data_IF_357249750592
#
_entry.id   IF_357249750592
#
_cell.length_a   1.000
_cell.length_b   1.000
_cell.length_c   1.000
_cell.angle_alpha   90.00
_cell.angle_beta   90.00
_cell.angle_gamma   90.00
#
_symmetry.space_group_name_H-M   'P 1'
#
loop_
_entity.id
_entity.type
_entity.pdbx_description
1 polymer ?
#
# COMPACT_ATOMS: atom_id res chain seq x y z
N UNK A 1 17.71 -2.68 17.75
CA UNK A 1 18.79 -2.30 17.12
C UNK A 1 18.78 -2.52 15.58
N UNK A 2 17.97 -1.60 14.61
CA UNK A 2 17.79 -1.70 13.73
C UNK A 2 19.06 -1.32 13.06
N UNK A 3 19.41 -1.77 12.14
CA UNK A 3 20.52 -1.82 11.02
C UNK A 3 20.38 -0.61 10.10
N UNK A 4 19.85 0.50 10.13
CA UNK A 4 20.04 1.80 8.82
C UNK A 4 21.38 1.18 8.03
N UNK A 5 20.47 0.48 6.59
CA UNK A 5 21.68 0.20 5.62
C UNK A 5 21.15 1.50 4.67
N UNK A 6 22.40 2.48 5.19
CA UNK A 6 23.02 3.48 4.16
C UNK A 6 23.15 3.14 3.12
N UNK A 7 22.30 3.24 1.85
CA UNK A 7 22.42 3.15 0.04
C UNK A 7 22.63 4.80 0.10
N UNK A 8 23.84 5.26 0.56
CA UNK A 8 24.67 6.45 -0.39
C UNK A 8 24.98 6.45 -1.94
N UNK A 9 23.65 6.92 -2.86
CA UNK A 9 23.46 6.42 -3.95
C UNK A 9 24.42 8.25 -4.08
N UNK A 10 25.40 8.18 -4.92
CA UNK A 10 26.12 9.29 -5.16
C UNK A 10 25.31 10.18 -6.25
N UNK A 11 24.45 10.97 -6.21
CA UNK A 11 23.96 11.89 -6.66
C UNK A 11 25.42 12.97 -6.94
N UNK A 12 26.28 12.57 -8.30
CA UNK A 12 26.87 13.61 -9.30
C UNK A 12 26.10 14.78 -10.02
N UNK A 13 25.75 15.57 -8.74
CA UNK A 13 24.43 16.72 -9.82
C UNK A 13 26.05 17.29 -10.34
N UNK A 14 25.89 17.46 -11.65
CA UNK A 14 26.95 18.22 -12.54
C UNK A 14 26.10 19.82 -12.57
N UNK A 15 25.96 20.44 -11.90
CA UNK A 15 25.79 22.01 -11.96
C UNK A 15 26.36 22.38 -12.87
N UNK A 16 25.94 22.47 -14.12
CA UNK A 16 26.51 23.22 -15.35
C UNK A 16 25.72 24.03 -14.98
N UNK A 17 26.56 25.21 -14.96
CA UNK A 17 26.41 26.65 -14.93
C UNK A 17 24.90 27.12 -16.04
N UNK A 18 23.69 28.32 -15.88
CA UNK A 18 23.56 29.15 -15.83
C UNK A 18 23.51 29.44 -17.21
N UNK A 19 21.97 29.95 -17.94
CA UNK A 19 21.43 30.23 -18.59
C UNK A 19 22.36 31.72 -19.18
N UNK A 20 23.58 31.64 -20.39
CA UNK A 20 24.00 32.53 -20.73
C UNK A 20 22.66 32.72 -22.07
N UNK A 21 21.61 33.43 -22.25
CA UNK A 21 21.03 33.90 -23.21
C UNK A 21 21.64 33.84 -24.71
N UNK A 22 21.78 33.50 -25.17
CA UNK A 22 22.29 33.24 -27.15
C UNK A 22 22.12 34.88 -27.46
N UNK A 23 22.10 35.90 -26.54
CA UNK A 23 22.45 37.51 -27.30
C UNK A 23 23.83 37.45 -28.17
N UNK A 24 23.96 36.73 -29.12
CA UNK A 24 24.86 36.59 -30.71
C UNK A 24 25.02 35.75 -31.00
N UNK A 25 23.70 35.29 -32.25
CA UNK A 25 23.71 34.60 -33.53
C UNK A 25 22.71 35.29 -34.28
N UNK A 26 22.05 36.50 -34.05
CA UNK A 26 21.16 36.75 -35.00
C UNK A 26 21.98 38.41 -36.03
N UNK A 27 23.05 37.53 -36.06
CA UNK A 27 23.75 38.69 -37.28
C UNK A 27 24.59 38.12 -38.27
N UNK A 28 23.47 36.77 -38.86
CA UNK A 28 24.94 36.00 -39.90
C UNK A 28 23.82 36.24 -41.00
N UNK A 29 22.93 37.34 -41.82
CA UNK A 29 22.78 37.38 -43.07
C UNK A 29 24.24 38.84 -43.46
N UNK A 30 24.99 37.72 -43.51
CA UNK A 30 26.29 38.66 -44.36
C UNK A 30 27.11 37.38 -44.70
N UNK A 31 26.80 37.38 -45.81
CA UNK A 31 28.17 36.44 -46.51
C UNK A 31 29.75 35.70 -46.08
N UNK A 32 29.70 35.31 -44.93
CA UNK A 32 31.20 34.30 -44.53
C UNK A 32 30.33 33.27 -45.03
N UNK A 33 30.93 32.35 -45.75
CA UNK A 33 30.73 30.90 -44.95
C UNK A 33 31.06 30.47 -43.58
N UNK A 34 30.23 29.48 -42.79
CA UNK A 34 30.66 29.15 -41.65
C UNK A 34 31.76 28.21 -41.80
N UNK A 35 33.06 28.12 -40.48
CA UNK A 35 33.92 27.49 -40.83
C UNK A 35 33.99 26.06 -40.72
N UNK A 36 34.68 25.37 -41.60
CA UNK A 36 34.82 23.90 -41.19
C UNK A 36 35.01 23.40 -39.84
N UNK A 37 35.13 24.06 -38.74
CA UNK A 37 35.31 24.12 -37.11
C UNK A 37 34.20 24.37 -36.41
N UNK A 38 33.37 25.55 -37.16
CA UNK A 38 32.11 25.73 -36.27
C UNK A 38 31.17 24.94 -36.62
N UNK A 39 31.01 24.09 -37.92
CA UNK A 39 30.28 23.18 -38.56
C UNK A 39 30.35 21.70 -37.33
N UNK A 40 31.69 21.40 -37.21
CA UNK A 40 31.74 20.07 -36.55
C UNK A 40 31.51 20.64 -35.13
N UNK A 41 31.74 21.87 -34.38
CA UNK A 41 31.50 21.80 -33.36
C UNK A 41 29.69 22.41 -32.82
N UNK A 42 29.11 23.06 -34.06
CA UNK A 42 27.54 22.29 -33.73
C UNK A 42 27.23 21.10 -33.93
N UNK A 43 27.64 20.33 -35.27
CA UNK A 43 27.54 18.46 -35.10
C UNK A 43 27.54 17.82 -33.57
N UNK A 44 29.29 18.80 -33.05
CA UNK A 44 28.91 17.29 -31.83
C UNK A 44 28.56 17.49 -30.27
N UNK A 45 28.08 19.26 -30.31
CA UNK A 45 26.99 19.28 -29.70
C UNK A 45 25.94 18.58 -29.72
N UNK A 46 24.97 18.88 -30.67
CA UNK A 46 23.83 17.86 -30.99
C UNK A 46 24.08 16.66 -30.64
N UNK A 47 24.87 16.25 -31.48
CA UNK A 47 25.45 14.46 -30.99
C UNK A 47 25.60 13.97 -29.74
N UNK A 48 25.84 15.24 -28.84
CA UNK A 48 25.76 15.00 -27.24
C UNK A 48 24.80 15.06 -26.18
N UNK A 49 23.82 15.64 -27.16
CA UNK A 49 22.03 16.26 -26.69
C UNK A 49 21.50 15.14 -26.94
N UNK A 50 21.79 14.26 -28.36
CA UNK A 50 21.07 13.16 -29.18
C UNK A 50 21.31 12.11 -27.76
N UNK A 51 22.65 11.74 -27.28
CA UNK A 51 22.95 10.80 -26.61
C UNK A 51 22.65 10.88 -25.53
N UNK A 52 22.53 12.24 -25.07
CA UNK A 52 21.67 12.18 -23.42
C UNK A 52 20.82 12.07 -23.59
N UNK A 53 19.52 12.61 -24.72
CA UNK A 53 18.58 12.20 -24.95
C UNK A 53 18.15 10.46 -24.85
N UNK A 54 18.83 9.87 -25.49
CA UNK A 54 18.65 8.49 -25.64
C UNK A 54 18.78 7.91 -24.67
N UNK A 55 19.52 8.06 -23.72
CA UNK A 55 20.27 7.65 -22.31
C UNK A 55 19.13 7.96 -21.26
N UNK A 56 18.29 8.71 -21.56
CA UNK A 56 17.49 9.32 -20.58
C UNK A 56 15.72 8.39 -20.82
N UNK A 57 16.08 8.25 -22.37
CA UNK A 57 14.56 7.23 -22.61
C UNK A 57 14.89 6.17 -22.29
N UNK A 58 16.22 5.67 -22.17
CA UNK A 58 16.15 4.42 -21.81
C UNK A 58 16.21 3.88 -20.34
N UNK A 59 16.51 4.88 -19.35
CA UNK A 59 16.32 5.31 -18.15
C UNK A 59 14.81 5.16 -17.50
N UNK A 60 13.89 6.01 -18.28
CA UNK A 60 12.77 5.90 -18.42
C UNK A 60 12.08 4.25 -18.55
N UNK A 61 12.70 3.36 -19.43
CA UNK A 61 12.24 2.09 -19.39
C UNK A 61 12.30 1.29 -18.36
N UNK A 62 13.82 1.70 -18.19
CA UNK A 62 14.62 0.63 -16.55
C UNK A 62 13.00 0.98 -15.66
N UNK A 63 13.46 2.09 -15.79
CA UNK A 63 12.62 2.47 -14.31
C UNK A 63 11.09 2.63 -14.47
N UNK A 64 10.33 1.98 -15.44
CA UNK A 64 8.98 1.98 -15.71
C UNK A 64 8.12 3.12 -15.31
N UNK A 65 8.75 4.44 -15.92
CA UNK A 65 8.20 5.76 -15.22
C UNK A 65 7.10 5.62 -16.13
N UNK A 66 5.99 5.60 -17.12
CA UNK A 66 5.44 4.99 -17.64
C UNK A 66 3.82 4.94 -16.12
N UNK A 67 4.38 4.34 -15.43
CA UNK A 67 3.42 4.14 -14.54
C UNK A 67 3.05 4.87 -13.57
N UNK A 68 4.10 5.57 -13.65
CA UNK A 68 3.69 6.84 -12.42
C UNK A 68 3.52 8.34 -13.07
N UNK A 69 3.99 8.89 -14.44
CA UNK A 69 3.68 9.74 -15.30
C UNK A 69 3.62 9.41 -16.73
N UNK A 70 2.17 8.75 -17.24
CA UNK A 70 2.22 8.12 -18.34
C UNK A 70 2.04 9.58 -19.20
N UNK A 71 2.04 10.49 -19.15
CA UNK A 71 1.82 11.92 -20.09
C UNK A 71 3.04 12.55 -20.58
N UNK A 72 4.00 12.47 -19.12
CA UNK A 72 5.38 12.86 -19.74
C UNK A 72 6.10 12.21 -20.34
N UNK A 73 6.04 10.74 -20.22
CA UNK A 73 6.18 9.44 -20.60
C UNK A 73 5.83 9.39 -22.10
N UNK A 74 4.92 9.75 -22.18
CA UNK A 74 4.26 9.32 -23.87
C UNK A 74 4.62 10.66 -24.54
N UNK A 75 4.89 11.60 -24.46
CA UNK A 75 5.38 12.75 -24.89
C UNK A 75 7.24 12.77 -25.12
N UNK A 76 7.66 12.66 -24.54
CA UNK A 76 8.89 12.07 -24.38
C UNK A 76 9.35 10.86 -25.56
N UNK A 77 8.31 9.72 -25.56
CA UNK A 77 8.63 8.96 -26.10
C UNK A 77 8.15 9.26 -28.23
N UNK A 78 7.02 10.06 -27.92
CA UNK A 78 7.05 10.65 -29.68
C UNK A 78 7.88 11.76 -30.44
N UNK A 79 8.66 12.74 -29.18
CA UNK A 79 9.71 13.47 -29.65
C UNK A 79 10.78 12.61 -29.80
N UNK A 80 11.24 11.11 -28.80
CA UNK A 80 12.25 10.67 -29.12
C UNK A 80 11.94 9.93 -30.55
N UNK A 81 11.01 9.63 -31.00
CA UNK A 81 10.93 9.22 -32.45
C UNK A 81 11.12 9.69 -33.75
N UNK A 82 10.64 11.29 -33.56
CA UNK A 82 11.17 12.13 -34.44
C UNK A 82 12.27 12.55 -34.50
N UNK A 83 13.43 12.92 -32.97
CA UNK A 83 14.19 13.10 -32.97
C UNK A 83 15.37 12.24 -33.89
N UNK A 84 14.84 10.59 -33.33
CA UNK A 84 15.39 9.81 -34.08
C UNK A 84 15.81 10.17 -35.74
N UNK A 85 14.90 10.61 -36.75
CA UNK A 85 15.06 10.58 -37.83
C UNK A 85 15.57 12.33 -38.58
N UNK A 86 15.50 12.99 -37.39
CA UNK A 86 15.91 14.50 -37.32
C UNK A 86 17.55 14.06 -37.12
N UNK A 87 17.80 13.38 -36.22
CA UNK A 87 19.68 12.91 -35.94
C UNK A 87 20.34 12.34 -37.01
N UNK A 88 19.44 11.45 -37.62
CA UNK A 88 19.78 10.86 -38.69
C UNK A 88 20.59 11.40 -40.22
N UNK A 89 19.04 12.34 -40.55
CA UNK A 89 19.91 13.30 -41.12
C UNK A 89 20.97 13.86 -41.07
N UNK A 90 20.30 14.92 -39.69
CA UNK A 90 22.06 15.03 -39.34
C UNK A 90 23.28 14.35 -39.31
N UNK A 91 23.14 13.44 -39.02
CA UNK A 91 24.40 12.57 -39.17
C UNK A 91 24.91 12.15 -40.17
N UNK A 92 24.08 11.63 -41.26
CA UNK A 92 24.60 12.02 -42.49
C UNK A 92 25.06 13.06 -43.34
N UNK A 93 24.41 13.78 -43.21
CA UNK A 93 25.55 15.28 -43.63
C UNK A 93 25.68 16.29 -42.57
N UNK A 94 27.04 16.15 -42.04
CA UNK A 94 27.27 16.77 -40.55
C UNK A 94 26.98 18.84 -41.94
N UNK A 95 27.77 19.09 -42.69
CA UNK A 95 27.89 20.28 -43.20
C UNK A 95 26.60 20.73 -42.89
N UNK A 96 25.44 20.27 -42.89
CA UNK A 96 24.16 21.27 -42.77
C UNK A 96 23.79 21.64 -41.30
N UNK A 97 24.68 21.66 -40.30
CA UNK A 97 24.63 21.67 -39.10
C UNK A 97 23.78 22.81 -38.71
N UNK A 98 24.78 23.97 -39.41
CA UNK A 98 24.08 25.40 -39.48
C UNK A 98 23.03 26.19 -40.67
N UNK A 99 22.55 25.05 -41.32
CA UNK A 99 21.61 25.40 -42.07
C UNK A 99 20.29 25.89 -41.56
N UNK A 100 19.20 26.27 -42.21
CA UNK A 100 18.22 26.45 -41.49
C UNK A 100 17.40 25.54 -41.42
N UNK A 101 17.08 25.03 -39.95
CA UNK A 101 15.62 23.96 -40.35
C UNK A 101 14.92 24.02 -40.75
N UNK A 102 13.99 25.33 -40.85
CA UNK A 102 12.73 25.27 -41.19
C UNK A 102 12.84 26.84 -42.10
N UNK A 103 11.82 26.87 -43.10
CA UNK A 103 12.10 28.66 -43.81
C UNK A 103 11.57 29.48 -42.90
N UNK A 104 10.43 28.78 -41.84
CA UNK A 104 9.89 30.10 -40.82
C UNK A 104 10.87 30.18 -39.52
N UNK A 105 11.81 29.54 -39.32
CA UNK A 105 12.52 28.87 -38.20
C UNK A 105 13.77 29.73 -38.04
N UNK A 106 14.24 30.59 -36.97
CA UNK A 106 15.74 31.17 -36.83
C UNK A 106 16.74 30.36 -36.51
N UNK A 107 16.46 29.00 -36.35
CA UNK A 107 17.23 27.89 -35.12
C UNK A 107 17.48 27.05 -36.56
N UNK A 108 19.18 26.53 -36.15
CA UNK A 108 19.88 25.75 -37.06
C UNK A 108 19.39 23.91 -37.16
N UNK A 109 19.68 23.34 -37.74
CA UNK A 109 19.50 22.03 -37.79
C UNK A 109 20.04 20.96 -36.51
N UNK A 110 21.06 21.65 -36.21
CA UNK A 110 21.69 21.48 -35.15
C UNK A 110 21.15 21.61 -33.66
N UNK A 111 20.61 23.05 -33.90
CA UNK A 111 19.42 23.88 -33.07
C UNK A 111 18.63 23.13 -32.52
N UNK A 112 17.17 22.84 -33.30
CA UNK A 112 16.53 21.80 -33.38
C UNK A 112 16.90 20.31 -32.43
N UNK A 113 18.00 19.87 -32.92
CA UNK A 113 18.36 18.33 -32.34
C UNK A 113 18.70 18.96 -30.88
N UNK A 114 19.33 19.55 -31.15
CA UNK A 114 19.58 20.03 -29.15
C UNK A 114 18.43 20.38 -28.65
N UNK A 115 17.97 21.51 -28.74
CA UNK A 115 16.02 21.48 -28.45
C UNK A 115 15.66 20.32 -27.67
N UNK A 116 15.10 19.34 -28.79
CA UNK A 116 14.01 18.34 -28.84
C UNK A 116 14.94 17.86 -27.56
N UNK A 117 16.30 17.44 -27.90
CA UNK A 117 17.08 16.63 -26.86
C UNK A 117 16.96 16.95 -25.58
N UNK A 118 17.11 18.20 -25.24
CA UNK A 118 16.83 18.49 -24.00
C UNK A 118 15.33 18.20 -23.63
N UNK A 119 14.00 19.23 -24.35
CA UNK A 119 12.83 18.40 -23.91
C UNK A 119 12.92 17.41 -23.53
N UNK A 120 13.31 16.16 -23.99
CA UNK A 120 13.20 14.98 -23.82
C UNK A 120 13.88 14.39 -22.65
N UNK A 121 14.95 15.21 -22.36
CA UNK A 121 15.62 14.93 -20.91
C UNK A 121 15.05 15.53 -19.86
N UNK A 122 14.13 16.99 -20.09
CA UNK A 122 13.39 17.51 -19.04
C UNK A 122 12.14 16.86 -18.89
N UNK A 123 11.91 15.94 -19.68
CA UNK A 123 10.33 15.23 -19.70
C UNK A 123 10.56 14.22 -18.60
N UNK A 124 11.67 13.05 -19.20
CA UNK A 124 12.01 12.32 -18.07
C UNK A 124 12.37 12.44 -16.79
N UNK A 125 13.19 13.77 -16.13
CA UNK A 125 13.41 14.03 -14.91
C UNK A 125 12.71 14.23 -14.29
N UNK A 126 10.90 14.76 -15.09
CA UNK A 126 10.29 15.56 -13.97
C UNK A 126 9.50 14.21 -13.82
N UNK A 127 9.32 13.11 -14.83
CA UNK A 127 8.36 11.72 -14.45
C UNK A 127 9.44 11.04 -13.19
N UNK A 128 10.64 11.31 -13.19
CA UNK A 128 11.43 10.65 -12.19
C UNK A 128 11.50 10.75 -11.35
N UNK A 129 11.22 12.67 -11.23
CA UNK A 129 10.90 13.39 -9.90
C UNK A 129 9.83 13.18 -9.11
N UNK A 130 8.30 12.70 -10.31
CA UNK A 130 7.07 12.17 -9.94
C UNK A 130 7.36 10.75 -9.00
N UNK A 131 8.05 10.37 -9.87
CA UNK A 131 7.85 8.90 -8.86
C UNK A 131 8.56 8.69 -7.83
N UNK A 132 9.63 9.43 -7.54
CA UNK A 132 10.40 9.64 -6.01
C UNK A 132 9.02 10.25 -5.30
N UNK A 133 8.32 11.39 -5.00
CA UNK A 133 7.35 12.04 -5.30
C UNK A 133 6.75 11.37 -4.46
N UNK A 134 5.87 10.33 -5.43
CA UNK A 134 4.82 9.55 -4.88
C UNK A 134 5.24 8.23 -4.22
N UNK A 135 6.68 7.73 -4.20
CA UNK A 135 6.99 6.62 -3.68
C UNK A 135 7.58 7.16 -2.40
N UNK A 136 7.96 8.26 -2.43
CA UNK A 136 8.24 8.89 -0.28
C UNK A 136 7.14 9.05 -0.11
N UNK A 137 6.26 10.00 -0.66
CA UNK A 137 5.24 10.49 0.12
C UNK A 137 4.06 9.87 0.26
N UNK A 138 3.68 8.75 -0.69
CA UNK A 138 2.92 8.35 -0.33
C UNK A 138 2.83 6.42 0.48
N UNK A 139 3.88 6.34 0.82
CA UNK A 139 4.41 4.86 1.51
C UNK A 139 3.63 4.61 2.69
N UNK A 140 3.56 5.77 3.22
CA UNK A 140 2.70 5.30 4.88
C UNK A 140 1.39 4.91 4.55
N UNK A 141 0.85 5.58 3.37
CA UNK A 141 -0.90 5.34 3.25
C UNK A 141 -0.79 4.19 2.09
N UNK A 142 0.37 3.46 1.77
CA UNK A 142 0.32 2.20 0.79
C UNK A 142 0.17 1.27 1.71
N UNK A 143 1.03 1.26 2.75
CA UNK A 143 0.83 -0.04 3.83
C UNK A 143 -0.29 0.05 4.21
N UNK A 144 -1.54 1.00 4.34
CA UNK A 144 -2.63 0.68 4.66
C UNK A 144 -3.27 -0.47 3.50
N UNK A 145 -3.22 0.29 2.87
CA UNK A 145 -4.57 -0.68 1.43
C UNK A 145 -3.44 -1.98 1.33
N UNK A 146 -2.61 -2.13 1.47
CA UNK A 146 -1.74 -3.81 1.85
C UNK A 146 -2.64 -4.66 2.45
N UNK A 147 -2.89 -3.97 3.60
CA UNK A 147 -3.42 -4.50 4.88
C UNK A 147 -5.42 -4.87 4.38
N UNK A 148 -5.80 -3.88 4.24
CA UNK A 148 -6.87 -3.45 3.34
C UNK A 148 -7.46 -4.71 2.89
N UNK A 149 -6.65 -4.87 1.91
CA UNK A 149 -6.71 -6.14 0.73
C UNK A 149 -6.47 -7.37 1.42
N UNK A 150 -5.76 -7.44 2.19
CA UNK A 150 -6.05 -8.68 2.75
C UNK A 150 -7.23 -9.20 4.28
N UNK A 151 -7.83 -8.27 4.34
CA UNK A 151 -8.52 -8.09 5.04
C UNK A 151 -9.89 -8.03 4.17
N UNK A 152 -10.08 -8.20 2.95
CA UNK A 152 -10.50 -7.88 1.58
C UNK A 152 -11.81 -7.07 1.99
N UNK A 153 -11.09 -6.18 2.15
CA UNK A 153 -11.90 -4.82 2.67
C UNK A 153 -12.44 -4.17 1.35
N UNK A 154 -12.53 -4.44 0.43
CA UNK A 154 -12.93 -4.17 -1.16
C UNK A 154 -14.16 -4.92 -1.51
N UNK A 155 -14.38 -5.61 -0.88
CA UNK A 155 -15.52 -6.42 -0.64
C UNK A 155 -16.85 -6.20 0.54
N UNK A 156 -16.38 -6.23 1.52
CA UNK A 156 -17.31 -5.82 3.10
C UNK A 156 -17.39 -3.89 2.53
N UNK A 157 -16.79 -3.59 2.63
CA UNK A 157 -16.66 -2.08 2.53
C UNK A 157 -16.46 -1.33 1.53
N UNK A 158 -16.50 -1.79 -0.13
CA UNK A 158 -16.61 -1.41 -1.26
C UNK A 158 -16.87 0.36 -1.40
N UNK A 159 -17.77 0.46 -0.58
CA UNK A 159 -18.25 2.17 -0.88
C UNK A 159 -16.53 3.30 -0.46
N UNK A 160 -16.15 2.69 0.89
CA UNK A 160 -15.28 3.29 1.66
C UNK A 160 -14.21 3.28 1.24
N UNK A 161 -13.86 2.20 0.99
CA UNK A 161 -12.63 1.54 0.37
C UNK A 161 -11.99 2.36 -1.10
N UNK A 162 -12.79 2.31 -1.98
CA UNK A 162 -13.26 3.40 -3.38
C UNK A 162 -13.00 4.59 -3.04
N UNK A 163 -13.19 4.99 -2.00
CA UNK A 163 -13.26 6.64 -1.69
C UNK A 163 -11.85 6.62 -1.55
N UNK A 164 -11.43 6.14 -0.90
CA UNK A 164 -10.22 6.40 -0.02
C UNK A 164 -9.10 5.83 -1.22
N UNK A 165 -9.14 4.78 -1.73
CA UNK A 165 -8.41 4.56 -3.53
C UNK A 165 -8.54 5.55 -4.25
N UNK A 166 -9.86 6.27 -4.63
CA UNK A 166 -9.85 7.71 -5.49
C UNK A 166 -8.90 8.61 -5.18
N UNK A 167 -8.87 8.80 -3.56
CA UNK A 167 -8.39 9.92 -3.10
C UNK A 167 -6.74 10.05 -2.59
N UNK A 168 -6.50 8.49 -2.84
CA UNK A 168 -5.36 8.07 -3.31
C UNK A 168 -4.25 8.52 -4.95
N UNK A 169 -4.86 8.02 -5.42
CA UNK A 169 -4.79 8.71 -7.11
C UNK A 169 -4.96 9.91 -7.35
N UNK A 170 -5.78 10.59 -6.48
CA UNK A 170 -5.94 12.15 -6.37
C UNK A 170 -4.71 12.91 -6.00
N UNK A 171 -3.77 12.27 -5.26
CA UNK A 171 -2.40 12.62 -4.42
C UNK A 171 -1.10 12.01 -5.65
N UNK A 172 -1.68 11.04 -6.27
CA UNK A 172 -0.42 10.95 -6.98
C UNK A 172 -0.10 12.10 -8.28
N UNK A 173 -1.69 11.85 -9.09
CA UNK A 173 -1.76 13.57 -9.72
C UNK A 173 -1.14 14.74 -9.50
N UNK A 174 -1.73 14.89 -7.87
CA UNK A 174 -0.93 16.07 -7.19
C UNK A 174 0.84 16.19 -7.46
N UNK A 175 0.87 15.22 -7.16
CA UNK A 175 2.39 14.84 -6.91
C UNK A 175 3.10 14.77 -8.60
N UNK A 176 2.34 14.62 -9.43
CA UNK A 176 2.84 14.54 -10.61
C UNK A 176 2.72 16.01 -11.14
N UNK A 177 2.20 16.58 -10.67
CA UNK A 177 1.81 18.43 -10.83
C UNK A 177 2.52 18.96 -9.87
N UNK A 178 3.07 19.00 -9.11
CA UNK A 178 4.59 19.18 -8.04
C UNK A 178 3.85 19.62 -7.02
N UNK A 179 2.45 19.64 -6.35
CA UNK A 179 1.76 20.08 -5.45
C UNK A 179 1.99 19.24 -3.84
N UNK A 180 3.05 18.88 -3.53
CA UNK A 180 3.93 18.43 -2.80
C UNK A 180 3.54 18.40 -0.94
N UNK A 181 3.31 19.57 -1.20
CA UNK A 181 3.01 20.35 0.31
C UNK A 181 1.51 20.26 0.37
N UNK A 182 0.81 20.47 -0.37
CA UNK A 182 -0.76 20.36 -0.26
C UNK A 182 -0.99 18.82 0.25
N UNK A 183 -0.06 17.73 -0.72
CA UNK A 183 -0.51 16.43 -0.43
C UNK A 183 0.22 16.20 1.17
N UNK A 184 1.33 16.79 1.27
CA UNK A 184 1.80 16.12 2.66
C UNK A 184 0.72 16.46 3.76
N UNK A 185 0.25 18.42 3.84
CA UNK A 185 -0.57 18.22 4.38
C UNK A 185 -2.04 17.95 4.73
N UNK A 186 -2.37 16.96 3.69
CA UNK A 186 -3.56 15.76 3.75
C UNK A 186 -3.63 14.37 3.67
N UNK A 187 -2.15 14.20 4.09
CA UNK A 187 -1.84 13.30 4.06
C UNK A 187 -2.72 12.28 5.70
N UNK A 188 -2.08 12.87 6.88
CA UNK A 188 -2.81 12.87 8.33
C UNK A 188 -3.98 12.23 7.88
N UNK A 189 -5.10 13.28 7.09
CA UNK A 189 -6.59 12.73 6.95
C UNK A 189 -6.45 11.49 6.73
N UNK A 190 -5.94 11.33 5.34
CA UNK A 190 -6.28 10.10 4.56
C UNK A 190 -5.50 8.62 5.45
N UNK A 191 -4.29 9.35 6.01
CA UNK A 191 -4.09 8.29 6.91
C UNK A 191 -4.99 7.61 7.69
N UNK A 192 -5.22 8.62 8.43
CA UNK A 192 -6.58 8.51 10.08
C UNK A 192 -8.13 7.63 9.02
N UNK A 193 -8.09 7.74 8.18
CA UNK A 193 -9.38 7.75 7.90
C UNK A 193 -8.98 6.04 7.21
N UNK A 194 -7.90 5.43 6.91
CA UNK A 194 -7.35 4.55 6.08
C UNK A 194 -7.28 3.28 7.53
N UNK A 195 -6.54 4.01 8.71
CA UNK A 195 -6.87 3.27 9.80
C UNK A 195 -7.69 2.80 10.49
N UNK A 196 -9.02 3.90 10.78
CA UNK A 196 -10.13 3.58 10.94
C UNK A 196 -10.81 2.21 9.92
N UNK A 197 -10.87 2.56 8.94
CA UNK A 197 -11.36 1.19 8.26
C UNK A 197 -10.58 -0.04 8.08
N UNK A 198 -8.98 0.02 8.56
CA UNK A 198 -8.78 -0.88 8.78
C UNK A 198 -9.06 -2.02 10.32
N UNK A 199 -9.56 -0.70 11.44
CA UNK A 199 -10.23 -1.32 12.24
C UNK A 199 -11.12 -1.93 12.34
N UNK A 200 -12.38 -1.18 11.40
CA UNK A 200 -13.41 -1.80 11.15
C UNK A 200 -13.02 -3.33 10.01
N UNK A 201 -12.32 -2.97 8.58
CA UNK A 201 -12.11 -4.53 8.37
C UNK A 201 -11.59 -5.67 9.39
N UNK A 202 -10.89 -5.55 10.36
CA UNK A 202 -9.92 -6.45 10.61
C UNK A 202 -10.91 -6.92 12.12
N UNK A 203 -12.02 -5.91 12.48
CA UNK A 203 -13.41 -6.69 13.35
C UNK A 203 -13.96 -7.52 12.43
N UNK A 204 -14.48 -7.02 11.65
CA UNK A 204 -15.65 -7.89 10.54
C UNK A 204 -14.80 -9.26 10.01
N UNK A 205 -13.03 -9.22 9.50
CA UNK A 205 -13.08 -10.53 8.80
C UNK A 205 -12.45 -11.06 10.30
N UNK A 206 -12.15 -10.55 11.14
CA UNK A 206 -12.08 -12.24 12.35
C UNK A 206 -12.49 -12.02 13.15
N UNK A 207 -13.50 -11.25 13.64
CA UNK A 207 -14.16 -11.22 14.87
C UNK A 207 -15.94 -11.07 14.03
N UNK A 208 -16.36 -10.99 13.54
CA UNK A 208 -17.78 -10.92 12.73
C UNK A 208 -18.50 -12.72 13.01
N UNK A 209 -18.24 -13.61 12.69
CA UNK A 209 -18.73 -14.97 13.27
C UNK A 209 -19.27 -14.51 15.03
N UNK A 210 -18.32 -14.25 15.29
CA UNK A 210 -18.02 -14.52 16.87
C UNK A 210 -19.10 -13.71 17.60
N UNK A 211 -19.15 -12.17 17.04
CA UNK A 211 -19.98 -11.04 17.35
C UNK A 211 -21.43 -11.50 16.73
N UNK A 212 -21.60 -11.70 15.91
CA UNK A 212 -23.10 -12.27 15.75
C UNK A 212 -23.27 -13.73 16.59
N UNK A 213 -22.54 -14.54 16.58
CA UNK A 213 -22.82 -15.80 17.57
C UNK A 213 -23.28 -15.09 19.30
N UNK A 214 -22.66 -14.23 19.63
CA UNK A 214 -22.98 -13.28 21.10
C UNK A 214 -24.02 -12.80 20.94
N UNK A 215 -24.61 -12.32 20.04
CA UNK A 215 -25.89 -11.83 19.65
C UNK A 215 -26.73 -12.79 19.72
N UNK A 216 -26.92 -13.84 19.03
CA UNK A 216 -27.52 -14.62 18.61
C UNK A 216 -28.11 -14.99 20.41
N UNK A 217 -26.83 -15.63 21.05
CA UNK A 217 -27.12 -16.39 22.64
C UNK A 217 -27.56 -15.27 23.61
N UNK A 218 -27.56 -13.76 23.15
CA UNK A 218 -28.03 -13.24 23.78
C UNK A 218 -29.93 -12.79 23.81
N UNK A 219 -30.43 -13.29 23.00
CA UNK A 219 -31.91 -13.70 22.47
C UNK A 219 -32.07 -15.10 22.86
N UNK A 220 -31.12 -16.11 23.12
CA UNK A 220 -31.80 -17.70 23.73
C UNK A 220 -31.94 -17.90 24.90
N UNK A 221 -32.79 -18.70 25.48
CA UNK A 221 -32.75 -19.57 26.55
C UNK A 221 -31.63 -20.04 27.69
N UNK A 222 -30.50 -20.00 26.55
CA UNK A 222 -28.94 -19.99 26.95
C UNK A 222 -28.53 -19.07 28.33
N UNK A 223 -28.70 -18.10 27.57
CA UNK A 223 -28.36 -16.99 28.84
C UNK A 223 -28.78 -16.79 29.63
N UNK A 224 -30.58 -16.89 29.77
CA UNK A 224 -31.51 -16.87 30.90
C UNK A 224 -30.73 -17.78 32.31
N UNK A 225 -30.84 -19.30 31.04
CA UNK A 225 -30.29 -20.53 32.15
C UNK A 225 -28.83 -20.57 32.55
N UNK A 226 -28.03 -19.65 31.91
CA UNK A 226 -26.52 -19.77 32.24
C UNK A 226 -25.81 -18.34 32.30
N UNK A 227 -26.68 -17.07 32.93
CA UNK A 227 -26.21 -15.62 32.64
C UNK A 227 -24.91 -15.51 33.27
N UNK A 228 -24.03 -16.31 34.21
CA UNK A 228 -22.85 -15.65 34.47
C UNK A 228 -21.98 -16.49 33.72
N UNK A 229 -22.01 -17.55 32.87
CA UNK A 229 -21.13 -17.91 31.77
C UNK A 229 -21.07 -16.82 30.62
N UNK A 230 -22.92 -16.57 30.13
CA UNK A 230 -22.77 -15.85 29.19
C UNK A 230 -22.03 -14.55 29.12
N UNK A 231 -21.64 -14.06 31.07
CA UNK A 231 -20.95 -12.73 30.99
C UNK A 231 -19.57 -12.90 30.52
N UNK A 232 -19.14 -14.62 30.56
CA UNK A 232 -17.57 -14.31 30.45
C UNK A 232 -17.86 -14.70 28.85
N UNK A 233 -18.36 -15.05 27.84
CA UNK A 233 -18.47 -14.97 26.53
C UNK A 233 -18.39 -13.72 25.58
N UNK A 234 -19.30 -12.66 27.10
CA UNK A 234 -19.25 -11.23 26.60
C UNK A 234 -18.10 -10.53 26.41
N UNK A 235 -17.36 -10.60 28.06
CA UNK A 235 -16.10 -9.84 28.30
C UNK A 235 -15.04 -10.64 27.51
N UNK A 236 -14.97 -11.92 26.76
CA UNK A 236 -14.16 -11.87 26.24
C UNK A 236 -14.10 -11.77 25.07
N UNK A 237 -15.37 -11.63 24.27
CA UNK A 237 -15.43 -10.91 22.96
C UNK A 237 -15.36 -9.80 22.87
N UNK A 238 -15.91 -8.99 23.54
CA UNK A 238 -15.46 -7.33 24.30
C UNK A 238 -13.77 -7.14 23.90
N UNK A 239 -13.09 -7.82 24.79
CA UNK A 239 -11.76 -8.09 25.45
C UNK A 239 -11.01 -8.46 23.81
N UNK A 240 -11.73 -9.33 22.96
CA UNK A 240 -10.45 -9.76 21.48
C UNK A 240 -11.01 -8.26 20.80
N UNK A 241 -12.27 -7.55 20.97
CA UNK A 241 -12.40 -6.68 19.76
C UNK A 241 -11.16 -5.43 20.56
N UNK A 242 -11.80 -5.41 21.32
CA UNK A 242 -10.71 -4.21 21.75
C UNK A 242 -9.03 -4.20 21.71
N UNK A 243 -8.57 -6.06 21.67
CA UNK A 243 -7.69 -6.40 21.05
C UNK A 243 -7.29 -5.96 19.76
N UNK A 244 -8.17 -6.35 18.69
CA UNK A 244 -7.97 -6.64 17.78
C UNK A 244 -7.70 -4.97 17.08
N UNK A 245 -8.64 -4.07 18.00
CA UNK A 245 -8.82 -2.35 16.85
C UNK A 245 -7.12 -1.51 17.79
N UNK A 246 -6.91 -2.30 17.87
CA UNK A 246 -5.57 -1.39 19.13
C UNK A 246 -4.46 -2.25 17.98
N UNK A 247 -4.37 -3.37 17.72
CA UNK A 247 -3.62 -3.69 17.44
C UNK A 247 -3.86 -4.89 15.84
N UNK A 248 -4.43 -4.25 14.67
CA UNK A 248 -4.79 -4.61 13.54
C UNK A 248 -4.03 -5.30 12.42
N UNK A 249 -2.84 -5.30 13.17
CA UNK A 249 -1.51 -6.02 12.19
C UNK A 249 -0.68 -6.90 12.85
N UNK A 250 -1.33 -7.30 14.20
CA UNK A 250 -0.70 -8.66 15.12
C UNK A 250 -2.12 -9.99 14.82
N UNK A 251 -1.36 -10.34 13.78
CA UNK A 251 -2.45 -11.42 12.68
C UNK A 251 -2.71 -12.72 13.97
N UNK A 252 -1.55 -13.34 14.25
CA UNK A 252 -1.11 -14.32 15.24
C UNK A 252 -2.05 -14.38 16.73
N UNK A 253 -1.58 -13.25 17.50
CA UNK A 253 -2.42 -12.88 18.70
C UNK A 253 -3.65 -12.70 18.47
N UNK A 254 -4.10 -11.77 17.42
CA UNK A 254 -5.51 -11.50 17.14
C UNK A 254 -6.11 -12.99 16.88
N UNK A 255 -5.73 -14.23 16.10
CA UNK A 255 -6.23 -15.24 15.82
C UNK A 255 -6.64 -16.05 17.24
N UNK A 256 -5.38 -16.09 18.13
CA UNK A 256 -5.23 -16.68 19.73
C UNK A 256 -6.72 -16.09 20.20
N UNK A 257 -6.86 -14.41 20.15
CA UNK A 257 -8.05 -13.93 20.82
C UNK A 257 -9.08 -14.18 20.78
N UNK A 258 -9.58 -14.03 19.06
CA UNK A 258 -10.24 -14.80 18.48
C UNK A 258 -10.94 -16.23 18.83
N UNK A 259 -9.85 -16.90 19.09
CA UNK A 259 -9.73 -18.59 19.34
C UNK A 259 -10.32 -18.48 20.61
N UNK A 260 -10.21 -17.72 22.02
CA UNK A 260 -10.38 -17.70 23.22
C UNK A 260 -11.76 -17.54 23.12
N UNK A 261 -12.54 -16.40 22.54
CA UNK A 261 -13.90 -16.19 22.39
C UNK A 261 -14.70 -17.15 21.94
N UNK A 262 -14.27 -18.16 20.73
CA UNK A 262 -14.88 -19.32 20.31
C UNK A 262 -14.73 -20.24 21.06
N UNK A 263 -13.81 -20.73 22.15
CA UNK A 263 -14.20 -21.44 22.90
C UNK A 263 -14.95 -21.30 23.83
N UNK A 264 -14.94 -20.09 24.40
CA UNK A 264 -16.20 -19.75 25.64
C UNK A 264 -17.53 -19.39 25.08
N UNK A 265 -17.89 -19.47 23.47
CA UNK A 265 -19.17 -20.05 23.55
C UNK A 265 -19.10 -21.69 23.11
N UNK A 266 -18.29 -22.35 22.77
CA UNK A 266 -18.57 -23.69 23.11
C UNK A 266 -18.87 -24.40 24.35
N UNK A 267 -17.93 -24.12 25.14
CA UNK A 267 -18.01 -23.73 26.64
C UNK A 267 -19.61 -23.90 26.84
N UNK A 268 -20.49 -22.35 26.92
CA UNK A 268 -22.05 -22.12 26.88
C UNK A 268 -22.77 -23.44 26.52
N UNK A 269 -22.19 -23.76 24.98
CA UNK A 269 -23.03 -24.59 24.52
C UNK A 269 -22.90 -25.89 24.94
N UNK A 270 -21.72 -26.84 25.67
CA UNK A 270 -21.70 -27.47 26.27
C UNK A 270 -21.95 -27.60 27.12
N UNK A 271 -22.39 -26.34 28.44
CA UNK A 271 -23.19 -26.59 29.61
C UNK A 271 -24.33 -26.31 29.63
N UNK A 272 -24.95 -25.60 28.10
CA UNK A 272 -26.53 -25.86 27.77
C UNK A 272 -26.69 -27.29 27.67
N UNK A 273 -25.81 -27.94 26.61
CA UNK A 273 -26.36 -29.48 26.44
C UNK A 273 -26.11 -30.31 28.05
N UNK A 274 -25.36 -29.61 28.50
CA UNK A 274 -25.83 -30.86 29.61
C UNK A 274 -26.89 -30.27 30.74
N UNK A 275 -27.05 -29.06 30.97
CA UNK A 275 -28.61 -28.85 31.24
C UNK A 275 -29.36 -29.74 31.17
N UNK A 276 -29.76 -29.44 29.49
CA UNK A 276 -31.15 -30.26 28.64
C UNK A 276 -30.94 -31.44 29.07
N UNK A 277 -29.98 -32.52 29.40
CA UNK A 277 -29.75 -33.95 30.00
C UNK A 277 -30.06 -33.92 31.17
N UNK A 278 -30.23 -33.09 32.13
CA UNK A 278 -30.56 -33.11 33.15
C UNK A 278 -31.55 -31.96 34.07
N UNK A 279 -32.53 -31.65 32.92
CA UNK A 279 -33.38 -30.84 33.28
C UNK A 279 -34.66 -31.41 33.78
N UNK A 280 -34.62 -32.83 33.74
CA UNK A 280 -35.61 -33.67 34.76
C UNK A 280 -35.48 -33.81 36.17
N UNK A 281 -33.97 -32.85 36.64
CA UNK A 281 -33.86 -33.17 38.29
C UNK A 281 -33.39 -31.95 38.93
N UNK A 282 -32.80 -31.01 37.37
CA UNK A 282 -32.71 -29.53 37.78
C UNK A 282 -33.61 -28.59 37.45
N UNK A 283 -34.20 -27.78 38.11
CA UNK A 283 -34.95 -26.56 37.75
C UNK A 283 -33.72 -25.65 37.29
N UNK A 284 -34.31 -24.86 35.74
CA UNK A 284 -33.43 -24.32 35.14
C UNK A 284 -33.18 -22.72 36.01
N UNK A 285 -34.00 -22.41 36.99
CA UNK A 285 -33.38 -20.87 37.94
C UNK A 285 -32.30 -21.23 38.55
N UNK A 286 -31.93 -22.76 39.06
CA UNK A 286 -30.99 -23.37 39.97
C UNK A 286 -29.65 -23.85 38.99
N UNK A 287 -29.84 -24.32 37.71
CA UNK A 287 -29.15 -25.31 36.77
C UNK A 287 -27.55 -24.64 36.54
N UNK A 288 -27.39 -23.05 36.79
CA UNK A 288 -26.04 -23.09 36.77
C UNK A 288 -25.11 -23.06 37.38
N UNK A 289 -25.18 -22.77 38.47
CA UNK A 289 -24.47 -23.09 39.59
C UNK A 289 -23.78 -24.77 39.77
N UNK A 290 -24.97 -25.51 39.77
CA UNK A 290 -24.17 -26.87 40.13
C UNK A 290 -23.06 -27.16 39.06
N UNK A 291 -23.91 -27.08 37.42
CA UNK A 291 -23.24 -27.41 36.63
C UNK A 291 -21.76 -26.55 36.54
N UNK A 292 -21.29 -25.20 37.27
CA UNK A 292 -20.42 -24.73 37.26
C UNK A 292 -19.24 -25.23 38.38
N UNK A 293 -19.95 -25.65 39.31
CA UNK A 293 -19.05 -26.77 40.32
C UNK A 293 -18.51 -27.97 39.86
N UNK A 294 -19.15 -28.75 39.00
CA UNK A 294 -19.07 -30.32 38.53
C UNK A 294 -18.21 -29.82 37.12
N UNK A 295 -18.03 -28.24 36.29
CA UNK A 295 -17.04 -27.89 34.84
C UNK A 295 -15.53 -27.31 35.77
N UNK A 296 -15.69 -26.94 37.10
CA UNK A 296 -14.12 -26.56 37.87
C UNK A 296 -13.45 -27.70 38.29
N UNK A 297 -14.39 -28.38 38.72
CA UNK A 297 -13.85 -30.32 39.30
C UNK A 297 -12.95 -30.71 38.26
N UNK A 298 -13.36 -30.68 36.78
CA UNK A 298 -12.79 -31.24 35.84
C UNK A 298 -12.20 -30.39 35.27
N UNK A 299 -12.16 -29.37 35.34
CA UNK A 299 -11.23 -28.06 34.97
C UNK A 299 -10.03 -28.55 36.11
N UNK A 300 -9.89 -29.26 37.08
CA UNK A 300 -8.72 -29.26 37.92
C UNK A 300 -8.49 -30.39 37.79
N UNK A 301 -8.68 -31.24 37.21
CA UNK A 301 -8.78 -32.94 36.86
C UNK A 301 -7.51 -32.78 35.71
N UNK A 302 -8.42 -31.98 34.92
CA UNK A 302 -7.74 -31.58 33.18
C UNK A 302 -6.43 -31.10 33.47
N UNK A 303 -6.11 -30.21 34.37
CA UNK A 303 -4.76 -29.31 34.65
C UNK A 303 -3.45 -29.88 35.42
N UNK A 304 -4.07 -31.04 36.56
CA UNK A 304 -3.17 -31.97 37.19
C UNK A 304 -3.11 -33.14 36.08
N UNK A 305 -3.65 -33.43 35.19
CA UNK A 305 -3.37 -34.25 34.46
C UNK A 305 -2.44 -33.60 33.22
N UNK A 306 -1.97 -32.13 33.08
CA UNK A 306 -1.63 -31.97 32.00
C UNK A 306 -2.11 -31.56 30.39
N UNK A 307 -3.61 -31.53 30.90
CA UNK A 307 -4.16 -31.81 29.26
C UNK A 307 -4.52 -30.27 29.39
N UNK A 308 -4.56 -29.10 30.44
CA UNK A 308 -5.13 -27.91 29.99
C UNK A 308 -6.35 -27.60 30.03
N UNK A 309 -7.15 -26.59 29.48
CA UNK A 309 -8.41 -26.13 29.55
C UNK A 309 -9.42 -26.72 28.19
N UNK A 310 -10.21 -28.11 29.09
CA UNK A 310 -11.06 -28.50 28.10
C UNK A 310 -12.43 -28.30 28.26
N UNK A 311 -12.80 -27.36 28.92
CA UNK A 311 -14.37 -26.64 29.13
C UNK A 311 -15.11 -26.72 28.01
N UNK A 312 -14.65 -26.71 26.62
CA UNK A 312 -15.07 -26.46 25.57
C UNK A 312 -15.73 -27.78 24.73
N UNK A 313 -15.35 -29.11 25.83
CA UNK A 313 -15.19 -30.19 25.44
C UNK A 313 -17.06 -30.71 26.51
N UNK A 314 -17.90 -31.70 25.93
CA UNK A 314 -18.67 -32.37 27.16
C UNK A 314 -17.86 -32.92 28.17
N UNK A 315 -18.77 -32.91 29.76
CA UNK A 315 -18.06 -33.82 30.70
C UNK A 315 -17.81 -35.20 30.21
N UNK A 316 -18.25 -35.89 29.51
CA UNK A 316 -18.12 -37.10 29.26
C UNK A 316 -16.91 -37.22 28.53
N UNK A 317 -16.67 -36.46 27.23
CA UNK A 317 -14.85 -36.10 26.73
C UNK A 317 -14.19 -35.55 27.33
N UNK A 318 -14.27 -34.48 28.46
CA UNK A 318 -13.40 -34.45 29.41
C UNK A 318 -12.66 -35.45 29.99
N UNK A 319 -13.75 -36.17 30.65
CA UNK A 319 -13.09 -37.62 31.52
C UNK A 319 -12.64 -38.62 31.19
N UNK A 320 -13.06 -39.20 29.10
CA UNK A 320 -12.30 -39.70 28.76
C UNK A 320 -11.05 -39.24 28.55
N UNK A 321 -11.10 -38.24 28.03
CA UNK A 321 -9.42 -37.68 27.79
C UNK A 321 -8.50 -38.19 29.06
N UNK A 322 -9.09 -37.47 30.52
CA UNK A 322 -8.66 -37.59 31.77
C UNK A 322 -7.86 -39.47 31.73
N UNK A 323 -9.04 -39.89 31.71
CA UNK A 323 -8.82 -41.70 31.98
C UNK A 323 -7.78 -42.15 30.74
N UNK A 324 -7.93 -41.16 29.44
CA UNK A 324 -6.91 -42.06 28.51
C UNK A 324 -5.51 -41.24 28.90
N UNK A 325 -5.58 -40.96 29.74
CA UNK A 325 -3.86 -39.94 30.16
C UNK A 325 -3.31 -40.47 31.61
N UNK A 326 -4.02 -41.66 32.60
CA UNK A 326 -4.15 -42.00 33.56
C UNK A 326 -3.27 -42.99 33.31
#
# INVERSE_FOLDING_TARGET
>A
MYKQSSIALLLAVTLLGGCKTLDSVSNIVSSDKATPEQIQAAYHKAEAAYQEAQQAIGLSAEAELSEYDSERTSKASKLWQSLQDDFAELSANPAESLESASLFSSDTKADEVMAVSQEIVSLIAAAQSAKQAIVSVLEPVRAHFVVLDKLEAGQQFARRYARLAARHDDFKEMLVAGKRIEVEGALPELQSQLHVLEQDAAEHFFLGKVLSEVRTLATSDKADILPTVYQDVKVTAESAQSYIRQNVRAYEDIKHKVKLAELQIKRMEQLFSEHMRRQAAIDDKRAEAPLLALEAQLLEMTNKAGLGDLRHLSFSEQLAAINNKL
#
